data_IF_291505365120
#
_entry.id   IF_291505365120
#
_cell.length_a   1.000
_cell.length_b   1.000
_cell.length_c   1.000
_cell.angle_alpha   90.00
_cell.angle_beta   90.00
_cell.angle_gamma   90.00
#
_symmetry.space_group_name_H-M   'P 1'
#
loop_
_entity.id
_entity.type
_entity.pdbx_description
1 polymer ?
#
# COMPACT_ATOMS: atom_id res chain seq x y z
N UNK A 1 -38.76 -42.67 22.05
CA UNK A 1 -38.87 -41.93 20.99
C UNK A 1 -38.53 -40.56 21.14
N UNK A 2 -37.62 -39.43 20.38
CA UNK A 2 -36.57 -39.79 19.03
C UNK A 2 -35.39 -38.80 19.78
N UNK A 3 -34.19 -39.11 19.67
CA UNK A 3 -33.24 -38.11 20.26
C UNK A 3 -32.94 -37.65 18.63
N UNK A 4 -32.86 -36.70 18.42
CA UNK A 4 -32.14 -36.23 16.91
C UNK A 4 -31.11 -36.35 17.11
N UNK A 5 -29.99 -36.29 16.35
CA UNK A 5 -28.45 -36.45 16.01
C UNK A 5 -28.21 -35.36 15.21
N UNK A 6 -27.49 -34.80 15.55
CA UNK A 6 -27.25 -33.83 14.79
C UNK A 6 -25.50 -33.48 14.52
N UNK A 7 -25.60 -34.81 13.72
CA UNK A 7 -24.05 -34.50 13.42
C UNK A 7 -23.51 -34.74 11.96
N UNK A 8 -22.52 -34.28 11.49
CA UNK A 8 -22.32 -33.74 10.22
C UNK A 8 -22.84 -32.44 9.17
N UNK A 9 -22.16 -31.41 9.62
CA UNK A 9 -22.23 -30.09 8.54
C UNK A 9 -20.63 -29.73 9.09
N UNK A 10 -19.69 -30.62 8.48
CA UNK A 10 -18.69 -30.29 8.30
C UNK A 10 -18.19 -30.53 7.03
N UNK A 11 -18.47 -29.95 5.99
CA UNK A 11 -17.90 -29.53 4.62
C UNK A 11 -16.87 -28.87 4.53
N UNK A 12 -16.03 -29.23 4.67
CA UNK A 12 -14.55 -29.02 4.25
C UNK A 12 -14.60 -27.86 3.31
N UNK A 13 -14.25 -26.43 3.52
CA UNK A 13 -14.17 -25.29 2.39
C UNK A 13 -12.92 -25.37 2.16
N UNK A 14 -11.98 -26.23 1.44
CA UNK A 14 -10.58 -26.48 1.24
C UNK A 14 -10.62 -26.35 -0.37
N UNK A 15 -10.74 -25.34 -0.99
CA UNK A 15 -10.71 -25.10 -2.27
C UNK A 15 -10.83 -24.08 -3.44
N UNK A 16 -10.82 -22.55 -2.38
CA UNK A 16 -11.24 -21.67 -3.13
C UNK A 16 -10.75 -19.98 -2.96
N UNK A 17 -9.01 -20.73 -2.67
CA UNK A 17 -8.18 -19.24 -2.76
C UNK A 17 -8.05 -19.02 -3.81
N UNK A 18 -7.82 -19.77 -5.38
CA UNK A 18 -6.89 -19.73 -6.13
C UNK A 18 -7.76 -18.68 -6.99
N UNK A 19 -9.14 -19.31 -7.61
CA UNK A 19 -10.17 -18.27 -8.39
C UNK A 19 -10.74 -17.37 -7.74
N UNK A 20 -10.50 -16.44 -6.27
CA UNK A 20 -11.13 -15.64 -5.92
C UNK A 20 -10.16 -14.33 -5.92
N UNK A 21 -8.96 -14.71 -5.80
CA UNK A 21 -8.05 -13.57 -6.21
C UNK A 21 -7.36 -13.21 -7.42
N UNK A 22 -7.75 -14.42 -8.32
CA UNK A 22 -7.75 -14.18 -9.92
C UNK A 22 -8.89 -12.74 -9.89
N UNK A 23 -10.18 -13.15 -10.00
CA UNK A 23 -10.88 -12.32 -10.21
C UNK A 23 -11.05 -10.99 -9.30
N UNK A 24 -10.72 -11.24 -7.99
CA UNK A 24 -10.40 -9.51 -7.70
C UNK A 24 -9.02 -8.87 -8.18
N UNK A 25 -8.28 -9.35 -9.05
CA UNK A 25 -7.29 -8.93 -9.30
C UNK A 25 -7.49 -7.99 -10.99
N UNK A 26 -8.36 -8.85 -11.64
CA UNK A 26 -9.21 -9.06 -12.82
C UNK A 26 -10.62 -7.65 -12.82
N UNK A 27 -10.93 -7.74 -11.37
CA UNK A 27 -12.14 -6.73 -11.13
C UNK A 27 -11.39 -5.40 -11.09
N UNK A 28 -10.50 -5.19 -9.97
CA UNK A 28 -9.39 -4.33 -10.03
C UNK A 28 -8.56 -3.63 -10.73
N UNK A 29 -8.63 -4.31 -12.42
CA UNK A 29 -7.89 -4.30 -13.46
C UNK A 29 -9.18 -3.04 -14.05
N UNK A 30 -10.28 -4.03 -14.31
CA UNK A 30 -11.27 -3.39 -15.09
C UNK A 30 -11.53 -1.67 -14.81
N UNK A 31 -11.67 -1.93 -13.28
CA UNK A 31 -11.75 -0.70 -12.43
C UNK A 31 -10.60 0.99 -12.73
N UNK A 32 -10.05 0.44 -12.47
CA UNK A 32 -8.84 0.81 -12.72
C UNK A 32 -7.65 1.42 -13.75
N UNK A 33 -8.12 0.73 -14.94
CA UNK A 33 -7.61 0.90 -16.42
C UNK A 33 -7.93 2.40 -16.72
N UNK A 34 -9.29 2.80 -16.84
CA UNK A 34 -9.73 4.56 -17.10
C UNK A 34 -9.18 5.21 -17.05
N UNK A 35 -8.34 5.53 -15.25
CA UNK A 35 -7.71 6.21 -15.02
C UNK A 35 -6.56 6.12 -15.51
N UNK A 36 -5.83 5.13 -15.48
CA UNK A 36 -4.65 4.67 -16.10
C UNK A 36 -4.65 5.27 -17.55
N UNK A 37 -5.78 5.57 -18.29
CA UNK A 37 -5.78 5.72 -19.91
C UNK A 37 -5.94 7.45 -19.85
N UNK A 38 -6.28 7.92 -18.91
CA UNK A 38 -6.42 9.39 -17.98
C UNK A 38 -4.75 9.99 -18.08
N UNK A 39 -4.72 9.22 -17.22
CA UNK A 39 -2.59 9.74 -17.08
C UNK A 39 -1.81 9.24 -18.27
N UNK A 40 -2.01 8.85 -19.34
CA UNK A 40 -1.57 8.12 -20.04
C UNK A 40 -1.35 9.58 -21.09
N UNK A 41 -2.90 10.13 -20.97
CA UNK A 41 -3.02 11.15 -22.19
C UNK A 41 -2.60 12.26 -21.46
N UNK A 42 -2.71 12.37 -19.91
CA UNK A 42 -1.64 13.67 -19.59
C UNK A 42 -0.75 14.17 -19.30
N UNK A 43 0.26 12.26 -19.79
CA UNK A 43 1.49 12.05 -19.55
C UNK A 43 2.13 12.49 -21.19
N UNK A 44 1.07 12.19 -22.48
CA UNK A 44 1.33 12.67 -23.81
C UNK A 44 1.40 14.06 -24.25
N UNK A 45 0.74 14.90 -23.49
CA UNK A 45 0.53 16.09 -23.49
C UNK A 45 1.86 17.09 -23.85
N UNK A 46 2.22 17.67 -24.51
CA UNK A 46 3.95 18.13 -24.88
C UNK A 46 3.87 19.47 -23.88
N UNK A 47 2.86 20.22 -23.08
CA UNK A 47 2.91 21.07 -22.00
C UNK A 47 3.66 20.38 -20.29
N UNK A 48 2.98 19.10 -20.39
CA UNK A 48 3.08 18.41 -19.17
C UNK A 48 4.00 18.09 -18.81
N UNK A 49 4.87 18.22 -17.96
CA UNK A 49 6.10 18.31 -17.41
C UNK A 49 6.03 17.19 -15.84
N UNK A 50 6.69 16.56 -15.58
CA UNK A 50 6.79 15.80 -14.16
C UNK A 50 7.45 17.41 -13.20
N UNK A 51 6.73 17.29 -11.97
CA UNK A 51 6.94 17.96 -10.80
C UNK A 51 8.24 17.48 -10.47
N UNK A 52 8.79 18.71 -9.25
CA UNK A 52 10.40 17.83 -7.85
C UNK A 52 9.32 17.09 -7.10
N UNK A 53 10.23 15.66 -6.80
CA UNK A 53 9.95 14.95 -5.57
C UNK A 53 9.76 15.51 -4.51
N UNK A 54 8.53 14.89 -4.27
CA UNK A 54 8.05 15.57 -2.86
C UNK A 54 7.65 14.64 -2.18
N UNK A 55 8.07 14.04 -0.46
CA UNK A 55 7.41 12.87 0.06
C UNK A 55 7.14 13.45 1.53
N UNK A 56 6.27 12.99 2.15
CA UNK A 56 5.56 12.95 3.50
C UNK A 56 6.45 11.78 4.70
N UNK A 57 7.14 10.68 4.16
CA UNK A 57 7.64 9.40 4.86
C UNK A 57 6.56 8.67 4.27
N UNK A 58 5.93 8.27 5.06
CA UNK A 58 4.29 7.25 5.01
C UNK A 58 3.10 8.12 4.52
N UNK A 59 3.02 8.31 3.60
CA UNK A 59 1.73 8.84 2.88
C UNK A 59 0.40 9.00 4.02
N UNK A 60 0.03 10.10 3.72
CA UNK A 60 -1.71 10.76 4.43
C UNK A 60 -1.65 10.63 5.84
N UNK A 61 -0.37 10.79 6.46
CA UNK A 61 -0.44 11.83 7.21
C UNK A 61 0.34 10.25 8.57
N UNK A 62 0.30 9.22 7.57
CA UNK A 62 0.87 8.37 8.97
C UNK A 62 2.17 8.32 9.54
N UNK A 63 3.53 9.15 9.13
CA UNK A 63 4.55 9.66 9.73
C UNK A 63 4.37 11.02 10.69
N UNK A 64 3.83 11.65 10.08
CA UNK A 64 3.20 12.99 10.58
C UNK A 64 2.42 12.37 11.97
N UNK A 65 1.52 11.84 12.29
CA UNK A 65 0.80 10.84 13.51
C UNK A 65 1.99 10.12 14.18
N UNK A 66 2.63 9.70 13.35
CA UNK A 66 3.90 8.57 14.43
C UNK A 66 4.39 9.73 15.03
N UNK A 67 5.14 10.82 14.60
CA UNK A 67 6.21 11.79 15.11
C UNK A 67 4.89 12.56 16.17
N UNK A 68 4.12 12.73 15.65
CA UNK A 68 3.47 13.44 16.85
C UNK A 68 2.82 12.73 18.39
N UNK A 69 2.96 11.17 18.05
CA UNK A 69 2.97 10.24 19.42
C UNK A 69 3.83 9.98 19.59
N UNK A 70 5.51 10.01 19.02
CA UNK A 70 6.57 9.80 19.85
C UNK A 70 7.10 11.45 20.72
N UNK A 71 6.72 12.04 19.97
CA UNK A 71 7.17 13.38 20.91
C UNK A 71 6.33 13.55 22.07
N UNK A 72 5.11 12.99 22.13
CA UNK A 72 3.94 12.77 23.39
C UNK A 72 4.12 12.11 24.47
N UNK A 73 4.82 10.81 23.84
CA UNK A 73 4.99 9.91 24.91
C UNK A 73 5.92 9.31 24.75
N UNK A 74 7.07 9.45 25.62
CA UNK A 74 8.52 9.13 25.94
C UNK A 74 8.37 7.60 25.88
N UNK A 75 7.63 6.98 26.48
CA UNK A 75 7.82 5.07 26.56
C UNK A 75 7.57 4.69 25.43
N UNK A 76 6.79 4.92 24.08
CA UNK A 76 6.36 5.32 22.62
C UNK A 76 7.94 5.36 22.21
N UNK A 77 8.29 6.14 21.99
CA UNK A 77 9.69 6.48 21.53
C UNK A 77 10.61 5.48 21.90
N UNK A 78 10.78 5.28 23.53
CA UNK A 78 11.28 4.34 23.94
C UNK A 78 11.44 2.83 23.30
N UNK A 79 9.91 2.42 23.18
CA UNK A 79 9.63 1.27 22.19
C UNK A 79 9.93 1.18 20.96
N UNK A 80 9.39 2.04 20.10
CA UNK A 80 8.89 1.90 18.93
C UNK A 80 9.83 2.78 18.12
N UNK A 81 10.55 3.84 18.52
CA UNK A 81 11.48 5.31 17.63
C UNK A 81 10.63 5.90 17.35
N UNK A 82 11.00 7.22 16.56
CA UNK A 82 10.41 8.73 16.57
C UNK A 82 9.90 8.47 15.17
N UNK A 83 10.30 7.65 14.41
CA UNK A 83 9.60 7.21 12.95
C UNK A 83 9.31 5.65 12.79
N UNK A 84 8.40 5.60 11.88
CA UNK A 84 8.23 4.05 11.41
C UNK A 84 9.01 3.77 11.50
N UNK A 85 9.83 2.54 11.86
CA UNK A 85 11.16 1.21 11.32
C UNK A 85 10.86 1.02 9.85
N UNK A 86 9.95 1.31 8.83
CA UNK A 86 9.88 1.28 7.64
C UNK A 86 9.45 2.77 6.58
N UNK A 87 9.76 3.75 7.20
CA UNK A 87 9.63 5.14 6.50
C UNK A 87 10.30 4.76 5.27
N UNK A 88 11.64 4.49 4.65
CA UNK A 88 12.46 4.62 3.96
C UNK A 88 11.86 3.61 2.63
N UNK A 89 10.76 2.51 3.29
CA UNK A 89 9.80 1.36 2.02
C UNK A 89 9.12 2.58 1.53
N UNK A 90 8.63 3.64 2.56
CA UNK A 90 7.42 4.29 1.71
C UNK A 90 8.06 5.08 0.94
N UNK A 91 8.78 6.06 1.28
CA UNK A 91 9.65 6.87 0.25
C UNK A 91 10.44 6.01 -1.01
N UNK A 92 10.54 5.32 -1.14
CA UNK A 92 10.51 4.17 -2.55
C UNK A 92 10.08 4.29 -2.84
N UNK A 93 8.44 3.57 -2.74
CA UNK A 93 6.85 3.59 -2.90
C UNK A 93 6.43 5.04 -3.69
N UNK A 94 6.64 6.03 -2.67
CA UNK A 94 6.15 7.48 -3.24
C UNK A 94 7.00 7.95 -4.06
N UNK A 95 8.43 7.57 -4.61
CA UNK A 95 9.22 7.73 -5.84
C UNK A 95 8.43 7.19 -6.81
N UNK A 96 8.14 5.77 -6.97
CA UNK A 96 7.58 5.02 -7.80
C UNK A 96 6.32 5.81 -7.60
N UNK A 97 5.51 6.23 -7.15
CA UNK A 97 3.99 6.71 -7.50
C UNK A 97 3.98 8.26 -7.99
N UNK A 98 5.42 8.34 -7.62
CA UNK A 98 5.54 10.12 -8.50
C UNK A 98 5.41 10.21 -9.70
N UNK A 99 6.47 9.27 -10.26
CA UNK A 99 6.40 9.19 -11.78
C UNK A 99 5.96 8.55 -12.83
N UNK A 100 4.91 7.49 -12.20
CA UNK A 100 3.41 6.90 -12.15
C UNK A 100 4.28 5.56 -13.55
N UNK A 101 5.16 4.98 -12.98
CA UNK A 101 6.01 4.46 -14.02
C UNK A 101 7.05 4.64 -15.31
N UNK A 102 7.56 4.14 -16.14
CA UNK A 102 8.39 4.31 -16.77
C UNK A 102 8.00 4.43 -18.47
N UNK A 103 6.71 3.72 -18.46
CA UNK A 103 6.03 3.63 -19.44
C UNK A 103 4.63 4.35 -19.05
N UNK A 104 4.37 5.34 -19.93
CA UNK A 104 3.18 6.26 -20.00
C UNK A 104 1.76 4.84 -20.26
N UNK A 105 1.80 3.59 -21.24
CA UNK A 105 0.67 2.81 -21.72
C UNK A 105 -0.01 2.70 -20.89
N UNK A 106 -1.42 2.66 -20.62
CA UNK A 106 -2.09 2.54 -19.49
C UNK A 106 -2.05 0.89 -19.34
N UNK A 107 -1.72 0.17 -19.74
CA UNK A 107 -1.60 -1.53 -18.73
C UNK A 107 -0.31 -1.46 -18.61
N UNK A 108 1.02 -0.74 -19.02
CA UNK A 108 1.88 -0.93 -18.70
C UNK A 108 2.07 0.03 -17.50
N UNK A 109 1.86 0.86 -17.30
CA UNK A 109 0.90 1.50 -16.10
C UNK A 109 0.46 1.48 -14.62
N UNK A 110 -0.54 0.42 -15.08
CA UNK A 110 -1.13 -0.44 -14.42
C UNK A 110 -0.09 -1.25 -13.75
N UNK A 111 0.56 -2.47 -14.74
CA UNK A 111 1.30 -2.92 -14.16
C UNK A 111 2.59 -2.69 -13.08
N UNK A 112 3.30 -1.74 -13.67
CA UNK A 112 4.12 -1.18 -12.55
C UNK A 112 3.75 -0.30 -11.39
N UNK A 113 1.97 -0.19 -10.97
CA UNK A 113 1.72 0.39 -9.93
C UNK A 113 1.59 -0.77 -8.81
N UNK A 114 1.02 -2.27 -10.01
CA UNK A 114 0.57 -2.94 -8.79
C UNK A 114 2.41 -3.78 -8.18
N UNK A 115 2.92 -3.52 -9.12
CA UNK A 115 4.48 -4.14 -9.22
C UNK A 115 4.97 -2.91 -7.89
N UNK A 116 4.29 -1.75 -7.62
CA UNK A 116 5.27 -0.85 -6.47
C UNK A 116 4.41 -1.22 -5.21
N UNK A 117 3.28 -1.40 -5.12
CA UNK A 117 2.14 -1.87 -4.43
C UNK A 117 2.90 -3.29 -3.64
N UNK A 118 3.37 -4.13 -4.45
CA UNK A 118 3.87 -5.48 -4.15
C UNK A 118 5.68 -5.15 -3.12
N UNK A 119 5.99 -4.53 -3.90
CA UNK A 119 7.23 -3.80 -3.45
C UNK A 119 7.35 -3.30 -2.10
N UNK A 120 6.35 -2.19 -1.77
CA UNK A 120 6.27 -1.56 -0.55
C UNK A 120 5.67 -3.11 0.54
N UNK A 121 4.91 -3.70 0.19
CA UNK A 121 4.44 -4.84 0.75
C UNK A 121 5.56 -5.66 1.75
N UNK A 122 6.29 -6.12 0.44
CA UNK A 122 7.50 -6.64 0.51
C UNK A 122 8.67 -5.90 1.54
N UNK A 123 9.03 -5.10 1.53
CA UNK A 123 10.24 -3.68 2.00
C UNK A 123 9.07 -3.70 3.62
N UNK A 124 8.53 -3.96 3.70
CA UNK A 124 7.42 -3.20 4.99
C UNK A 124 7.40 -4.54 5.93
N UNK A 125 7.22 -6.03 5.34
CA UNK A 125 7.52 -7.05 5.79
C UNK A 125 8.92 -7.29 6.38
N UNK A 126 9.67 -7.03 5.57
CA UNK A 126 11.11 -7.88 5.51
C UNK A 126 11.68 -6.56 6.25
N UNK A 127 11.25 -5.84 6.80
CA UNK A 127 11.50 -4.64 7.95
C UNK A 127 11.90 -5.86 9.22
N UNK A 128 12.97 -5.31 9.46
CA UNK A 128 14.01 -5.43 10.78
C UNK A 128 14.89 -4.24 11.48
N UNK A 129 14.85 -3.93 12.79
CA UNK A 129 14.63 -3.13 13.08
C UNK A 129 15.69 -3.01 14.78
N UNK A 130 16.39 -2.12 15.53
CA UNK A 130 16.80 -2.04 16.64
C UNK A 130 15.75 -2.62 17.86
N UNK A 131 14.29 -1.81 17.19
CA UNK A 131 12.95 -2.19 18.04
C UNK A 131 12.58 -3.12 18.21
N UNK A 132 13.11 -4.04 17.52
CA UNK A 132 12.96 -5.31 17.14
C UNK A 132 12.75 -5.90 18.46
N UNK A 133 14.62 -6.21 19.36
CA UNK A 133 14.46 -6.41 20.90
C UNK A 133 13.74 -5.35 21.39
N UNK A 134 13.30 -4.30 21.65
CA UNK A 134 12.58 -4.03 22.89
C UNK A 134 11.24 -4.50 22.87
N UNK A 135 10.65 -4.51 21.08
CA UNK A 135 9.64 -5.73 21.39
C UNK A 135 9.19 -6.76 22.17
N UNK A 136 10.76 -7.33 22.11
CA UNK A 136 10.73 -8.95 22.69
C UNK A 136 11.22 -8.64 24.12
N UNK A 137 11.72 -7.73 24.46
CA UNK A 137 12.42 -7.91 25.71
C UNK A 137 11.46 -7.08 26.57
N UNK A 138 10.66 -6.12 26.26
CA UNK A 138 10.62 -5.03 27.59
C UNK A 138 8.37 -5.52 27.29
N UNK A 139 8.15 -5.96 25.90
CA UNK A 139 7.07 -6.23 26.11
C UNK A 139 6.13 -7.80 25.41
N UNK A 140 7.46 -8.87 26.24
CA UNK A 140 7.13 -10.20 25.97
C UNK A 140 6.90 -10.58 24.39
N UNK A 141 7.23 -9.94 23.58
CA UNK A 141 6.34 -10.69 22.53
C UNK A 141 7.76 -11.67 21.69
N UNK A 142 7.39 -12.59 21.09
CA UNK A 142 8.26 -13.97 20.35
C UNK A 142 8.85 -13.21 19.38
N UNK A 143 9.63 -13.57 18.48
CA UNK A 143 10.12 -13.28 17.60
C UNK A 143 8.94 -13.64 16.37
N UNK A 144 8.47 -14.50 16.20
CA UNK A 144 7.13 -15.10 15.44
C UNK A 144 6.35 -13.87 15.59
N UNK A 145 5.75 -13.26 16.81
CA UNK A 145 4.58 -12.52 17.01
C UNK A 145 5.19 -10.69 16.26
N UNK A 146 6.61 -10.64 16.68
CA UNK A 146 7.16 -9.65 15.97
C UNK A 146 6.90 -9.29 14.66
N UNK A 147 7.29 -10.63 14.13
CA UNK A 147 7.26 -10.92 12.76
C UNK A 147 5.81 -10.88 12.16
N UNK A 148 4.65 -11.28 12.86
CA UNK A 148 3.21 -11.23 12.64
C UNK A 148 2.95 -10.13 12.28
N UNK A 149 3.30 -9.19 13.12
CA UNK A 149 3.04 -7.92 13.31
C UNK A 149 3.43 -6.81 12.11
N UNK A 150 4.75 -7.00 11.77
CA UNK A 150 5.14 -6.17 10.59
C UNK A 150 4.60 -7.00 9.24
N UNK A 151 4.05 -8.16 9.00
CA UNK A 151 3.40 -8.86 8.02
C UNK A 151 1.83 -8.77 8.15
N UNK A 152 1.27 -7.99 9.33
CA UNK A 152 0.00 -7.41 8.86
C UNK A 152 -0.15 -5.89 8.66
N UNK A 153 0.91 -5.73 9.36
CA UNK A 153 1.30 -4.04 8.31
C UNK A 153 1.21 -3.95 7.20
N UNK A 154 2.10 -4.59 6.68
CA UNK A 154 2.56 -5.02 5.18
C UNK A 154 1.13 -5.07 4.66
N UNK A 155 0.67 -6.07 5.22
CA UNK A 155 -0.89 -6.54 4.61
C UNK A 155 -1.70 -5.19 4.30
N UNK A 156 -2.29 -4.57 5.34
CA UNK A 156 -2.86 -3.31 5.75
C UNK A 156 -2.37 -2.40 5.00
N UNK A 157 -0.84 -2.08 4.70
CA UNK A 157 -0.59 -0.79 3.76
C UNK A 157 -0.51 -1.13 2.65
N UNK A 158 -0.31 -2.41 1.86
CA UNK A 158 -0.88 -3.23 0.47
C UNK A 158 -2.43 -2.60 0.42
N UNK A 159 -3.01 -3.17 1.10
CA UNK A 159 -4.68 -2.60 0.68
C UNK A 159 -5.08 -1.37 0.60
N UNK A 160 -4.19 -0.40 1.97
CA UNK A 160 -4.64 0.87 1.68
C UNK A 160 -4.11 1.57 -0.03
N UNK A 161 -3.09 1.00 -0.23
CA UNK A 161 -2.36 1.68 -1.36
C UNK A 161 -3.32 1.50 -2.65
N UNK A 162 -3.32 0.07 -2.54
CA UNK A 162 -4.64 -0.64 -3.70
C UNK A 162 -5.74 0.36 -4.10
N UNK A 163 -6.73 0.58 -2.68
CA UNK A 163 -7.91 1.37 -3.00
C UNK A 163 -7.78 2.71 -2.76
N UNK A 164 -7.40 3.12 -2.24
CA UNK A 164 -6.72 4.57 -2.79
C UNK A 164 -5.71 5.33 -3.48
N UNK A 165 -4.42 5.05 -3.59
CA UNK A 165 -3.29 5.28 -4.57
C UNK A 165 -4.00 5.32 -6.17
N UNK A 166 -5.22 5.41 -6.59
CA UNK A 166 -5.88 5.07 -8.28
C UNK A 166 -4.92 6.75 -8.91
N UNK A 167 -4.46 6.68 -9.84
CA UNK A 167 -4.61 7.72 -10.67
C UNK A 167 -5.81 8.13 -10.48
N UNK A 168 -5.29 9.97 -10.96
CA UNK A 168 -6.74 10.73 -10.91
C UNK A 168 -7.42 11.11 -9.70
N UNK A 169 -7.31 10.47 -8.40
CA UNK A 169 -8.11 10.40 -7.46
C UNK A 169 -8.22 11.77 -6.88
N UNK A 170 -7.56 12.97 -7.15
CA UNK A 170 -7.63 14.28 -6.59
C UNK A 170 -6.49 14.17 -5.20
N UNK A 171 -5.87 12.77 -4.71
CA UNK A 171 -5.39 12.72 -3.68
C UNK A 171 -3.84 13.11 -4.08
N UNK A 172 -3.14 13.25 -2.81
CA UNK A 172 -2.00 14.28 -3.17
C UNK A 172 -0.63 12.85 -3.15
N UNK A 173 -1.35 11.49 -2.71
CA UNK A 173 -0.58 10.53 -2.85
C UNK A 173 -0.74 9.38 -4.11
N UNK A 174 -1.57 10.19 -5.08
CA UNK A 174 -1.66 9.16 -6.02
C UNK A 174 -1.15 8.79 -6.84
N UNK A 175 -0.93 7.84 -8.07
CA UNK A 175 -0.41 7.19 -9.01
C UNK A 175 -0.42 8.45 -10.03
N UNK A 176 1.01 8.54 -10.29
CA UNK A 176 1.37 9.60 -10.98
C UNK A 176 1.07 11.36 -10.51
N UNK A 177 1.22 11.31 -9.11
CA UNK A 177 0.91 12.64 -8.31
C UNK A 177 2.17 13.43 -8.39
N UNK A 178 3.12 13.12 -9.46
CA UNK A 178 4.09 14.42 -9.88
C UNK A 178 3.63 14.81 -11.17
N UNK A 179 2.61 14.56 -11.96
CA UNK A 179 1.51 15.38 -12.84
C UNK A 179 0.95 16.40 -12.31
N UNK A 180 0.07 17.02 -13.23
CA UNK A 180 -1.02 17.36 -12.72
C UNK A 180 -2.11 16.37 -12.82
N UNK A 181 -3.43 16.95 -12.04
CA UNK A 181 -4.62 16.36 -11.91
C UNK A 181 -5.29 15.71 -13.48
N UNK A 182 -6.02 14.63 -13.57
CA UNK A 182 -5.91 14.08 -14.86
C UNK A 182 -7.67 13.62 -14.78
N UNK A 183 -8.08 14.53 -13.78
CA UNK A 183 -9.94 14.30 -13.93
C UNK A 183 -10.90 15.00 -15.05
N UNK A 184 -10.03 15.84 -15.80
CA UNK A 184 -10.55 16.36 -16.73
C UNK A 184 -10.14 15.39 -18.48
N UNK A 185 -11.17 14.97 -18.76
CA UNK A 185 -10.92 14.22 -20.55
C UNK A 185 -10.45 15.40 -21.23
N UNK A 186 -8.99 14.88 -21.74
CA UNK A 186 -8.45 16.38 -22.89
C UNK A 186 -10.39 16.58 -23.87
N UNK A 187 -10.81 17.55 -24.17
CA UNK A 187 -11.58 17.73 -25.04
C UNK A 187 -11.34 16.79 -26.42
N UNK A 188 -12.40 16.39 -26.67
CA UNK A 188 -12.68 15.44 -28.09
C UNK A 188 -12.79 16.83 -28.90
#
# INVERSE_FOLDING_TARGET
>A
MARRNILALLLVFSGGGVAAQDWSEQLSRTLELPSHQWLETLRSTPEVTLNDFTTDGCSGGMSSLWAFFAERYPSFVEALGGHPPWEECCVTHDRAYHTGGPDPAAEASYEARLEADRVLRECVRETQSAQDSILRDEYGLSEPQVRAAYGAVAAGMYQAVRLGGGPCTGLPWRWGYGYPQCWQKPDE
#
